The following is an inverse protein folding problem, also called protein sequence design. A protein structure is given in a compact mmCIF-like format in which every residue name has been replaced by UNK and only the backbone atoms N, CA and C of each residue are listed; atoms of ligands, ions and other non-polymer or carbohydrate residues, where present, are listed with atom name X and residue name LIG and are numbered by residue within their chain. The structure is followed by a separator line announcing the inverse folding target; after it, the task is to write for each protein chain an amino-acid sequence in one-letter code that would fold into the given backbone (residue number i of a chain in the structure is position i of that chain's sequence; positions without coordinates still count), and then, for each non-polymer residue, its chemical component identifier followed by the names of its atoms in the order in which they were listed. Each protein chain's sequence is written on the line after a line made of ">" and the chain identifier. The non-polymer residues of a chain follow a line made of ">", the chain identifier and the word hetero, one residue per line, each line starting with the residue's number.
data_IF_875012479909
#
_entry.id   IF_875012479909
#
_cell.length_a   1.000
_cell.length_b   1.000
_cell.length_c   1.000
_cell.angle_alpha   90.00
_cell.angle_beta   90.00
_cell.angle_gamma   90.00
#
_symmetry.space_group_name_H-M   'P 1'
#
loop_
_entity.id
_entity.type
_entity.pdbx_description
1 polymer ?
#
# COMPACT_ATOMS: atom_id res chain seq x y z
N UNK A 1 -4.96 -21.94 -16.58
CA UNK A 1 -4.77 -20.86 -16.12
C UNK A 1 -3.51 -20.10 -16.51
N UNK A 2 -3.18 -19.34 -17.08
CA UNK A 2 -1.62 -18.45 -16.90
C UNK A 2 -1.56 -18.19 -15.32
N UNK A 3 -0.37 -18.48 -14.83
CA UNK A 3 -0.07 -17.41 -13.51
C UNK A 3 0.03 -16.42 -13.46
N UNK A 4 0.06 -15.67 -11.86
CA UNK A 4 -0.20 -14.18 -12.14
C UNK A 4 1.43 -13.65 -12.50
N UNK A 5 1.67 -12.39 -13.07
CA UNK A 5 2.62 -11.93 -14.12
C UNK A 5 3.38 -11.99 -13.35
N UNK A 6 4.84 -12.10 -13.41
CA UNK A 6 6.38 -11.59 -13.20
C UNK A 6 6.42 -10.18 -12.89
N UNK A 7 7.58 -9.63 -12.40
CA UNK A 7 7.16 -8.42 -12.54
C UNK A 7 8.10 -7.72 -13.12
N UNK A 8 8.44 -8.60 -14.34
CA UNK A 8 9.06 -8.01 -15.44
C UNK A 8 7.57 -7.68 -16.63
N UNK A 9 6.69 -8.33 -16.88
CA UNK A 9 5.13 -8.44 -17.09
C UNK A 9 4.78 -6.66 -16.21
N UNK A 10 4.33 -7.13 -15.08
CA UNK A 10 4.24 -5.70 -14.29
C UNK A 10 4.85 -4.60 -14.56
N UNK A 11 5.90 -4.20 -14.51
CA UNK A 11 7.24 -3.01 -14.79
C UNK A 11 6.43 -2.59 -16.55
N UNK A 12 6.97 -3.76 -17.47
CA UNK A 12 6.09 -2.84 -18.43
C UNK A 12 5.09 -2.63 -18.53
N UNK A 13 3.70 -3.23 -17.92
CA UNK A 13 2.44 -2.37 -18.19
C UNK A 13 2.25 -1.01 -17.22
N UNK A 14 3.36 -1.00 -16.28
CA UNK A 14 3.06 0.35 -15.58
C UNK A 14 3.77 0.91 -16.09
N UNK A 15 4.81 0.82 -16.95
CA UNK A 15 5.59 1.98 -18.03
C UNK A 15 4.83 2.62 -19.14
N UNK A 16 3.84 1.33 -19.74
CA UNK A 16 2.87 1.76 -20.58
C UNK A 16 1.40 2.45 -20.16
N UNK A 17 1.85 2.04 -19.45
CA UNK A 17 0.50 3.11 -18.86
C UNK A 17 0.92 4.44 -18.16
N UNK A 18 2.11 4.96 -18.05
CA UNK A 18 2.42 6.02 -18.20
C UNK A 18 3.35 6.86 -19.44
N UNK A 19 3.03 6.13 -20.39
CA UNK A 19 3.90 6.28 -22.31
C UNK A 19 5.34 6.76 -21.79
N UNK A 20 5.86 5.89 -21.15
CA UNK A 20 7.69 5.89 -20.50
C UNK A 20 7.92 4.85 -21.51
N UNK A 21 9.43 5.20 -22.29
CA UNK A 21 9.93 3.93 -22.90
C UNK A 21 11.15 3.53 -21.85
N UNK A 22 12.07 2.58 -22.09
CA UNK A 22 13.33 2.23 -21.47
C UNK A 22 14.40 3.70 -20.89
N UNK A 23 14.29 4.22 -22.24
CA UNK A 23 15.01 5.32 -22.19
C UNK A 23 14.63 6.12 -20.99
N UNK A 24 13.13 6.44 -21.39
CA UNK A 24 12.72 7.44 -20.04
C UNK A 24 12.73 7.07 -18.60
N UNK A 25 12.59 5.25 -18.41
CA UNK A 25 13.04 4.60 -17.02
C UNK A 25 14.18 5.37 -16.82
N UNK A 26 15.44 5.28 -17.37
CA UNK A 26 16.69 5.09 -17.44
C UNK A 26 17.16 6.30 -17.10
N UNK A 27 16.72 7.36 -17.57
CA UNK A 27 17.01 9.09 -17.49
C UNK A 27 16.24 9.31 -16.03
N UNK A 28 15.15 9.29 -16.00
CA UNK A 28 14.35 9.45 -14.88
C UNK A 28 14.55 8.95 -13.17
N UNK A 29 14.86 7.51 -13.29
CA UNK A 29 15.46 7.00 -12.41
C UNK A 29 16.94 6.80 -12.14
N UNK A 30 17.51 7.23 -13.09
CA UNK A 30 19.22 7.06 -13.03
C UNK A 30 19.68 5.71 -13.15
N UNK A 31 19.15 4.64 -13.51
CA UNK A 31 19.07 3.22 -13.43
C UNK A 31 19.68 3.12 -14.84
N UNK A 32 21.02 2.50 -15.26
CA UNK A 32 21.84 1.94 -16.66
C UNK A 32 20.46 1.38 -17.10
N UNK A 33 20.16 1.43 -18.25
CA UNK A 33 19.33 0.81 -19.43
C UNK A 33 19.59 -1.02 -19.26
N UNK A 34 21.02 -1.40 -19.36
CA UNK A 34 20.87 -2.27 -19.40
C UNK A 34 20.40 -3.49 -17.99
N UNK A 35 20.71 -2.83 -17.39
CA UNK A 35 19.98 -3.37 -15.94
C UNK A 35 18.28 -2.85 -15.96
N UNK A 36 18.00 -1.91 -16.29
CA UNK A 36 16.03 -2.20 -16.92
C UNK A 36 15.95 -3.17 -17.74
N UNK A 37 16.63 -3.57 -19.33
CA UNK A 37 15.97 -4.40 -20.10
C UNK A 37 16.36 -5.88 -19.34
N UNK A 38 17.41 -6.29 -18.19
CA UNK A 38 17.43 -7.64 -17.59
C UNK A 38 16.39 -7.96 -16.92
N UNK A 39 15.58 -6.69 -16.31
CA UNK A 39 14.57 -6.83 -15.81
C UNK A 39 13.70 -7.48 -16.14
N UNK A 40 13.42 -6.81 -17.85
CA UNK A 40 12.23 -6.44 -18.68
C UNK A 40 12.37 -7.83 -19.27
N UNK A 41 13.45 -8.59 -19.28
CA UNK A 41 13.54 -10.35 -19.50
C UNK A 41 13.60 -10.85 -18.81
N UNK A 42 13.52 -10.72 -17.48
CA UNK A 42 12.88 -11.64 -16.53
C UNK A 42 13.72 -12.13 -15.54
N UNK A 43 14.90 -10.83 -15.74
CA UNK A 43 15.82 -11.10 -14.28
C UNK A 43 15.46 -10.65 -13.17
N UNK A 44 15.64 -11.22 -12.15
CA UNK A 44 15.07 -10.85 -10.54
C UNK A 44 15.74 -9.09 -10.38
N UNK A 45 14.76 -8.27 -10.14
CA UNK A 45 15.35 -6.95 -9.60
C UNK A 45 15.73 -6.66 -8.38
N UNK A 46 16.99 -6.22 -8.41
CA UNK A 46 17.85 -5.54 -7.59
C UNK A 46 17.02 -4.64 -6.34
N UNK A 47 17.37 -4.78 -5.34
CA UNK A 47 16.95 -3.37 -4.21
C UNK A 47 17.35 -1.69 -4.74
N UNK A 48 18.26 -1.92 -4.93
CA UNK A 48 18.63 -0.31 -5.40
C UNK A 48 17.71 0.46 -6.53
N UNK A 49 17.68 -0.96 -7.35
CA UNK A 49 16.71 -0.12 -9.05
C UNK A 49 15.29 -0.19 -8.59
N UNK A 50 14.99 -0.64 -7.13
CA UNK A 50 13.47 -0.76 -6.93
C UNK A 50 13.55 0.49 -6.32
N UNK A 51 14.70 1.13 -5.31
CA UNK A 51 14.30 2.55 -5.10
C UNK A 51 14.26 3.17 -5.87
N UNK A 52 15.14 3.25 -6.55
CA UNK A 52 15.35 4.40 -7.53
C UNK A 52 14.36 4.18 -8.95
N UNK A 53 13.09 3.12 -9.27
CA UNK A 53 12.57 2.93 -9.85
C UNK A 53 11.20 3.81 -9.09
N UNK A 54 10.92 3.89 -7.80
CA UNK A 54 9.44 3.95 -7.38
C UNK A 54 9.52 4.93 -7.67
N UNK A 55 10.00 6.26 -7.14
CA UNK A 55 9.98 7.38 -7.40
C UNK A 55 9.09 8.24 -8.94
N UNK A 56 9.65 7.46 -10.30
CA UNK A 56 9.28 7.53 -10.93
C UNK A 56 7.65 6.99 -11.44
N UNK A 57 7.24 5.72 -10.70
CA UNK A 57 5.95 5.17 -10.54
C UNK A 57 5.15 5.92 -9.56
N UNK A 58 5.70 7.38 -8.81
CA UNK A 58 4.63 7.81 -7.95
C UNK A 58 4.16 6.71 -6.69
N UNK A 59 5.40 5.91 -6.60
CA UNK A 59 4.92 4.54 -5.45
C UNK A 59 6.02 4.74 -4.76
N UNK A 60 5.38 4.71 -3.39
CA UNK A 60 6.74 4.28 -1.90
C UNK A 60 7.55 2.99 -2.44
N UNK A 61 8.78 3.17 -1.88
CA UNK A 61 9.60 2.10 -2.63
C UNK A 61 9.25 0.65 -1.94
N UNK A 62 8.58 0.44 -0.86
CA UNK A 62 8.27 -0.25 -0.09
C UNK A 62 7.29 -1.18 -0.53
N UNK A 63 6.50 -0.35 -1.59
CA UNK A 63 4.86 -1.27 -2.72
C UNK A 63 6.05 -1.42 -4.24
N UNK A 64 6.68 -1.24 -4.34
CA UNK A 64 7.76 -1.40 -5.61
C UNK A 64 8.35 -2.99 -5.45
N UNK A 65 8.81 -3.36 -3.96
CA UNK A 65 9.15 -4.27 -3.68
C UNK A 65 7.93 -5.32 -3.67
N UNK A 66 7.13 -5.02 -2.86
CA UNK A 66 5.74 -5.93 -2.79
C UNK A 66 5.19 -6.66 -4.24
N UNK A 67 5.03 -5.17 -4.53
CA UNK A 67 4.77 -5.80 -6.66
C UNK A 67 5.55 -6.55 -6.94
N UNK A 68 7.34 -6.57 -6.94
CA UNK A 68 8.44 -7.10 -7.39
C UNK A 68 8.17 -8.38 -6.83
N UNK A 69 7.16 -8.98 -5.63
CA UNK A 69 7.87 -10.27 -5.00
C UNK A 69 9.02 -10.19 -4.42
N UNK A 70 9.92 -9.46 -3.90
CA UNK A 70 11.06 -9.49 -3.42
C UNK A 70 10.79 -8.67 -1.86
N UNK A 71 11.61 -10.26 -1.25
CA UNK A 71 11.47 -9.39 0.34
C UNK A 71 11.82 -8.64 0.73
N UNK A 72 11.03 -7.46 1.39
CA UNK A 72 10.87 -5.78 2.16
C UNK A 72 12.28 -6.09 2.85
N UNK A 73 13.51 -5.34 3.08
CA UNK A 73 14.27 -5.06 3.96
C UNK A 73 13.46 -4.76 5.81
N UNK A 74 13.96 -5.72 6.71
CA UNK A 74 13.37 -5.47 7.70
C UNK A 74 13.43 -4.07 8.27
N UNK A 75 14.17 -2.94 7.83
CA UNK A 75 14.16 -1.45 8.03
C UNK A 75 13.07 -0.95 7.64
N UNK A 76 12.29 -1.27 6.55
CA UNK A 76 11.16 -0.81 5.74
C UNK A 76 10.15 -1.84 6.19
N UNK A 77 10.04 -2.82 7.50
CA UNK A 77 8.32 -3.52 7.27
C UNK A 77 7.83 -2.52 8.28
N UNK A 78 6.56 -3.23 8.64
CA UNK A 78 5.55 -1.88 9.34
C UNK A 78 6.83 -2.67 10.84
N UNK A 79 6.61 -1.23 11.86
CA UNK A 79 7.65 -1.55 12.97
C UNK A 79 6.77 -3.19 14.08
N UNK A 80 5.19 -2.43 14.67
CA UNK A 80 4.79 -3.11 15.84
C UNK A 80 3.63 -3.82 15.04
N UNK A 81 3.41 -5.00 14.84
CA UNK A 81 2.33 -6.07 13.82
C UNK A 81 1.10 -6.15 14.62
N UNK A 82 1.24 -5.51 15.95
CA UNK A 82 -0.25 -5.16 16.76
C UNK A 82 -0.73 -4.61 16.50
N UNK A 83 -0.07 -3.39 15.98
CA UNK A 83 -0.90 -1.78 15.54
C UNK A 83 -1.72 -1.70 14.28
N UNK A 84 -2.21 -2.77 14.24
CA UNK A 84 -3.34 -2.35 12.94
C UNK A 84 -4.30 -1.93 13.81
N UNK A 85 -5.14 -2.64 14.55
CA UNK A 85 -6.27 -1.98 15.49
C UNK A 85 -6.07 -0.60 16.09
N UNK A 86 -4.92 -0.33 15.97
CA UNK A 86 -5.15 0.97 16.41
C UNK A 86 -4.60 2.57 15.24
N UNK A 87 -3.70 1.33 14.38
CA UNK A 87 -4.36 2.25 12.67
C UNK A 87 -5.46 2.60 12.51
N UNK A 88 -6.02 1.96 12.32
CA UNK A 88 -7.96 1.97 12.09
C UNK A 88 -8.32 2.68 12.49
N UNK A 89 -8.51 2.58 14.24
CA UNK A 89 -9.09 3.31 14.78
C UNK A 89 -8.01 5.02 14.69
N UNK A 90 -7.24 5.03 14.10
CA UNK A 90 -6.78 6.43 14.07
C UNK A 90 -7.22 7.06 12.96
N UNK A 91 -7.27 6.08 11.61
CA UNK A 91 -7.55 6.71 10.58
C UNK A 91 -9.48 7.49 10.84
N UNK A 92 -9.61 6.10 11.45
CA UNK A 92 -11.17 6.82 12.07
C UNK A 92 -11.16 8.18 12.34
N UNK A 93 -10.83 8.37 13.47
CA UNK A 93 -10.31 9.76 14.20
C UNK A 93 -10.41 10.89 13.44
N UNK A 94 -9.17 10.79 12.33
CA UNK A 94 -8.54 11.80 11.60
C UNK A 94 -9.41 11.72 10.32
N UNK A 95 -10.18 11.23 9.50
CA UNK A 95 -10.94 11.36 8.74
C UNK A 95 -12.40 12.26 9.23
N UNK A 96 -12.62 12.65 10.39
CA UNK A 96 -13.77 13.44 11.03
C UNK A 96 -12.90 14.45 11.77
N UNK A 97 -11.76 15.06 11.22
CA UNK A 97 -11.41 16.26 11.68
C UNK A 97 -11.15 16.92 10.68
N UNK A 98 -11.16 18.67 10.57
CA UNK A 98 -10.77 19.69 9.94
C UNK A 98 -9.42 19.48 9.53
N UNK A 99 -9.16 19.82 7.99
CA UNK A 99 -7.65 19.64 7.41
C UNK A 99 -6.64 20.03 8.21
N UNK A 100 -6.79 21.63 8.83
CA UNK A 100 -5.48 22.08 9.87
C UNK A 100 -5.07 20.94 11.13
N UNK A 101 -6.46 20.04 11.64
CA UNK A 101 -5.76 19.03 12.30
C UNK A 101 -5.56 18.22 12.02
N UNK A 102 -5.61 17.51 11.04
CA UNK A 102 -4.88 16.77 10.05
C UNK A 102 -3.69 16.60 9.88
N UNK A 103 -3.55 18.22 9.58
CA UNK A 103 -2.23 18.43 9.27
C UNK A 103 -1.37 18.41 10.36
N UNK A 104 -1.87 18.59 11.32
CA UNK A 104 -1.16 18.71 12.66
C UNK A 104 -0.91 17.34 13.50
N UNK A 105 -2.03 16.46 13.14
CA UNK A 105 -1.66 15.27 13.57
C UNK A 105 -0.44 14.45 12.37
N UNK A 106 -0.69 14.57 11.43
CA UNK A 106 0.81 14.49 10.56
C UNK A 106 1.83 14.89 10.81
N UNK A 107 2.04 15.80 10.95
CA UNK A 107 3.10 16.65 11.67
C UNK A 107 3.33 16.20 12.67
N UNK A 108 2.71 15.67 13.87
CA UNK A 108 2.59 15.02 15.07
C UNK A 108 3.25 13.88 14.93
N UNK A 109 2.72 12.58 14.17
CA UNK A 109 3.43 11.61 13.66
C UNK A 109 4.80 11.75 13.14
N UNK A 110 5.01 12.00 12.11
CA UNK A 110 6.61 12.44 11.54
C UNK A 110 7.62 13.10 12.76
N UNK A 111 6.98 13.85 13.51
CA UNK A 111 7.52 14.09 14.96
C UNK A 111 8.15 12.94 15.90
N UNK A 112 7.83 12.08 16.14
CA UNK A 112 7.60 10.78 16.88
C UNK A 112 9.27 10.32 16.40
N UNK A 113 10.23 9.81 17.85
CA UNK A 113 11.01 9.31 17.55
C UNK A 113 10.87 7.65 16.62
N UNK A 114 11.75 7.14 15.48
CA UNK A 114 11.47 6.04 15.20
C UNK A 114 11.92 5.12 16.20
N UNK A 115 11.47 4.14 17.01
CA UNK A 115 12.23 2.98 17.49
C UNK A 115 12.85 2.23 16.43
N UNK A 116 13.60 1.60 16.94
CA UNK A 116 14.33 0.17 16.28
C UNK A 116 13.70 -1.10 16.95
N UNK A 117 13.36 -2.01 15.39
CA UNK A 117 12.90 -3.32 16.55
C UNK A 117 13.72 -3.77 17.13
N UNK A 118 13.12 -4.56 18.54
CA UNK A 118 13.36 -5.63 19.23
C UNK A 118 13.03 -6.72 19.03
N UNK A 119 11.56 -6.90 18.60
CA UNK A 119 11.50 -8.09 18.54
C UNK A 119 11.22 -8.87 17.23
N UNK A 120 11.44 -9.61 17.00
CA UNK A 120 11.57 -10.54 15.02
C UNK A 120 9.75 -9.89 14.53
N UNK A 121 10.53 -9.84 13.06
CA UNK A 121 8.92 -9.93 12.69
C UNK A 121 8.28 -11.48 12.53
N UNK A 122 6.87 -11.34 13.07
CA UNK A 122 6.26 -12.61 13.15
C UNK A 122 5.80 -13.03 11.53
N UNK A 123 6.07 -14.39 11.26
CA UNK A 123 5.42 -15.14 10.32
C UNK A 123 4.53 -14.94 10.33
N UNK A 124 3.87 -14.35 9.21
CA UNK A 124 2.91 -14.33 8.74
C UNK A 124 1.36 -15.81 9.07
N UNK A 125 0.34 -15.63 9.66
CA UNK A 125 -0.28 -16.57 9.92
C UNK A 125 -0.60 -17.42 8.58
N UNK A 126 -1.25 -18.61 8.61
CA UNK A 126 -1.55 -19.56 7.86
C UNK A 126 -2.19 -18.23 6.94
N UNK A 127 -3.52 -18.08 7.03
CA UNK A 127 -4.73 -17.02 6.58
C UNK A 127 -4.27 -16.12 5.94
N UNK A 128 -3.38 -15.39 6.19
CA UNK A 128 -2.70 -14.47 5.57
C UNK A 128 -1.67 -14.42 5.10
N UNK A 129 -1.70 -15.84 4.33
CA UNK A 129 -0.25 -16.02 3.66
C UNK A 129 -1.08 -16.37 2.29
N UNK A 130 -1.32 -15.45 0.93
CA UNK A 130 -2.03 -15.49 0.20
C UNK A 130 -1.32 -15.93 -1.01
N UNK A 131 -1.91 -16.80 -2.12
CA UNK A 131 -1.30 -17.45 -3.35
C UNK A 131 -1.00 -16.27 -4.56
N UNK A 132 0.16 -16.29 -5.25
CA UNK A 132 0.07 -15.26 -6.37
C UNK A 132 -1.06 -14.95 -7.28
N UNK A 133 -1.49 -13.57 -7.37
CA UNK A 133 -2.78 -13.50 -7.57
C UNK A 133 -2.90 -12.03 -7.04
N UNK A 134 -3.99 -11.01 -7.93
CA UNK A 134 -4.87 -9.55 -7.92
C UNK A 134 -4.82 -9.65 -6.35
N UNK A 135 -5.84 -10.10 -5.96
CA UNK A 135 -6.42 -9.98 -4.71
C UNK A 135 -5.17 -10.24 -3.62
N UNK A 136 -4.14 -11.04 -4.20
CA UNK A 136 -2.71 -11.05 -2.52
C UNK A 136 -2.14 -10.33 -3.15
N UNK A 137 -1.81 -9.89 -4.16
CA UNK A 137 -1.02 -8.42 -4.19
C UNK A 137 -1.61 -7.60 -2.86
N UNK A 138 -3.14 -7.10 -3.50
CA UNK A 138 -3.77 -5.92 -2.83
C UNK A 138 -3.37 -6.05 -1.22
N UNK A 139 -3.67 -7.28 -0.35
CA UNK A 139 -3.66 -7.83 0.61
C UNK A 139 -2.10 -7.68 1.26
N UNK A 140 -0.92 -8.06 0.77
CA UNK A 140 0.28 -7.76 1.05
C UNK A 140 0.63 -6.24 0.52
N UNK A 141 0.15 -5.29 0.35
CA UNK A 141 0.10 -4.32 -0.13
C UNK A 141 -0.54 -3.34 1.34
N UNK A 142 -1.99 -4.11 1.46
CA UNK A 142 -2.55 -3.65 2.96
C UNK A 142 -1.20 -3.84 3.90
N UNK A 143 -1.17 -4.97 3.82
CA UNK A 143 0.01 -5.68 5.11
C UNK A 143 1.34 -4.57 5.87
N UNK A 144 1.80 -3.98 4.16
CA UNK A 144 2.66 -2.83 4.66
C UNK A 144 2.55 -1.29 4.99
N UNK A 145 0.81 -1.90 5.35
CA UNK A 145 0.12 -0.57 6.61
C UNK A 145 -0.24 -1.00 7.85
N UNK A 146 0.26 -1.58 7.92
CA UNK A 146 -0.20 -2.62 8.93
C UNK A 146 -1.46 -2.67 8.76
N UNK A 147 -2.04 -2.82 7.47
CA UNK A 147 -3.35 -3.26 7.85
C UNK A 147 -4.33 -4.52 7.70
N UNK A 148 -4.29 -5.64 8.51
CA UNK A 148 -5.09 -6.99 7.94
C UNK A 148 -6.36 -7.22 8.41
N UNK A 149 -7.10 -8.23 7.88
CA UNK A 149 -8.45 -8.04 7.34
C UNK A 149 -9.65 -7.49 8.79
N UNK A 150 -9.28 -7.23 9.76
CA UNK A 150 -10.35 -6.78 10.35
C UNK A 150 -9.69 -5.12 10.51
N UNK A 151 -8.67 -5.03 10.65
CA UNK A 151 -7.80 -3.28 10.56
C UNK A 151 -8.35 -2.56 9.02
N UNK A 152 -8.18 -3.46 7.91
CA UNK A 152 -8.59 -3.16 6.49
C UNK A 152 -9.90 -2.79 6.65
N UNK A 153 -10.68 -3.61 7.38
CA UNK A 153 -12.16 -3.69 7.22
C UNK A 153 -12.90 -2.31 7.84
N UNK A 154 -12.09 -1.91 9.06
CA UNK A 154 -12.57 -1.01 9.83
C UNK A 154 -11.73 0.62 9.59
N UNK A 155 -11.14 0.24 8.22
CA UNK A 155 -10.27 1.56 7.55
C UNK A 155 -11.17 1.65 6.45
N UNK A 156 -11.46 1.00 5.60
CA UNK A 156 -12.54 1.24 4.18
C UNK A 156 -13.69 2.15 4.63
N UNK A 157 -14.70 1.66 5.45
CA UNK A 157 -15.91 2.70 5.73
C UNK A 157 -15.58 4.06 5.80
N UNK A 158 -14.91 4.46 6.75
CA UNK A 158 -14.31 5.84 7.15
C UNK A 158 -13.79 6.43 6.06
N UNK A 159 -13.20 5.79 4.84
CA UNK A 159 -12.02 6.62 3.93
C UNK A 159 -13.05 6.42 2.20
N UNK A 160 -13.65 5.57 2.25
CA UNK A 160 -14.10 5.26 0.98
C UNK A 160 -16.13 5.28 0.98
N UNK A 161 -16.37 5.10 2.35
CA UNK A 161 -17.76 5.58 2.46
C UNK A 161 -18.77 3.59 1.99
N UNK A 162 -17.80 3.06 1.32
CA UNK A 162 -18.52 1.33 1.30
C UNK A 162 -17.86 0.34 2.82
N UNK A 163 -18.74 -0.41 3.02
CA UNK A 163 -18.54 -1.54 3.88
C UNK A 163 -18.26 -3.01 3.22
N UNK A 164 -17.34 -3.34 3.25
CA UNK A 164 -16.96 -5.09 2.99
C UNK A 164 -17.21 -5.51 4.68
N UNK A 165 -17.14 -7.20 4.64
CA UNK A 165 -17.19 -7.77 5.74
C UNK A 165 -15.11 -8.07 5.34
N UNK A 166 -14.67 -8.11 6.91
CA UNK A 166 -13.30 -8.62 6.95
C UNK A 166 -12.84 -9.98 6.36
N UNK A 167 -14.32 -10.76 6.05
CA UNK A 167 -13.89 -12.43 5.48
C UNK A 167 -14.14 -12.45 3.74
N UNK A 168 -14.70 -11.04 3.38
CA UNK A 168 -14.57 -10.37 1.85
C UNK A 168 -13.03 -10.62 1.59
N UNK A 169 -12.31 -9.44 2.44
CA UNK A 169 -10.92 -9.52 1.99
C UNK A 169 -10.40 -10.92 1.84
N UNK A 170 -10.27 -11.54 2.77
CA UNK A 170 -9.34 -12.44 3.14
C UNK A 170 -10.11 -13.10 1.91
N UNK A 171 -11.11 -13.75 0.86
CA UNK A 171 -11.58 -14.73 0.33
C UNK A 171 -11.11 -13.79 -1.25
N UNK A 172 -11.17 -12.42 -1.40
CA UNK A 172 -10.33 -11.74 -2.48
C UNK A 172 -8.64 -12.02 -2.52
N UNK A 173 -8.10 -11.68 -1.45
CA UNK A 173 -7.08 -12.06 -1.32
C UNK A 173 -6.50 -13.76 -1.57
N UNK A 174 -7.53 -14.46 -1.60
CA UNK A 174 -7.25 -15.75 -1.60
C UNK A 174 -7.58 -16.37 -3.16
N UNK A 175 -8.07 -15.34 -3.93
CA UNK A 175 -8.48 -15.74 -5.36
C UNK A 175 -10.41 -16.18 -5.40
N UNK A 176 -10.95 -16.41 -4.13
CA UNK A 176 -11.96 -17.20 -4.20
C UNK A 176 -13.15 -16.22 -4.43
N UNK A 177 -12.91 -14.94 -4.43
CA UNK A 177 -13.76 -13.61 -4.83
C UNK A 177 -13.21 -13.56 -5.77
N UNK A 178 -13.77 -12.72 -6.67
CA UNK A 178 -13.47 -11.91 -7.54
C UNK A 178 -13.16 -10.24 -7.18
N UNK A 179 -12.15 -9.54 -7.71
CA UNK A 179 -11.60 -8.29 -7.47
C UNK A 179 -12.34 -7.88 -8.47
N UNK A 180 -13.62 -6.56 -7.98
CA UNK A 180 -14.59 -5.83 -8.69
C UNK A 180 -13.67 -4.49 -8.87
N UNK A 181 -14.16 -3.84 -9.62
CA UNK A 181 -13.66 -2.63 -9.95
C UNK A 181 -14.36 -1.71 -9.26
N UNK A 182 -15.04 -1.91 -8.53
CA UNK A 182 -15.66 -0.82 -6.80
C UNK A 182 -14.57 -1.34 -5.97
N UNK A 183 -14.29 -2.26 -5.55
CA UNK A 183 -13.34 -2.93 -4.48
C UNK A 183 -12.18 -2.52 -4.68
N UNK A 184 -11.56 -2.73 -6.09
CA UNK A 184 -10.33 -2.12 -6.19
C UNK A 184 -10.19 -0.61 -6.19
N UNK A 185 -10.95 0.26 -6.60
CA UNK A 185 -10.78 1.62 -6.49
C UNK A 185 -10.98 1.95 -5.18
N UNK A 186 -11.49 1.12 -3.71
CA UNK A 186 -11.82 1.09 -2.34
C UNK A 186 -10.14 0.99 -2.07
N UNK A 187 -9.76 -0.37 -2.13
CA UNK A 187 -8.09 -0.47 -2.42
C UNK A 187 -7.30 0.40 -2.70
N UNK A 188 -7.24 1.50 -3.74
CA UNK A 188 -6.91 2.60 -4.53
C UNK A 188 -7.09 3.79 -3.00
N UNK A 189 -8.04 3.95 -2.63
CA UNK A 189 -8.02 5.05 -1.64
C UNK A 189 -6.92 4.66 -0.33
N UNK A 190 -7.19 3.69 0.17
CA UNK A 190 -6.97 3.07 1.43
C UNK A 190 -5.28 2.90 1.17
N UNK A 191 -5.15 2.48 0.15
CA UNK A 191 -3.38 2.13 -0.06
C UNK A 191 -2.42 3.36 -0.52
N UNK A 192 -3.57 4.72 -0.99
CA UNK A 192 -2.68 5.71 -1.41
C UNK A 192 -1.86 5.36 -2.98
N UNK A 193 -2.30 4.39 -3.47
CA UNK A 193 -2.22 4.25 -4.91
C UNK A 193 -2.81 4.94 -5.80
N UNK A 194 -2.81 5.05 -7.03
CA UNK A 194 -3.49 5.39 -8.16
C UNK A 194 -4.09 4.28 -8.67
N UNK A 195 -5.48 4.19 -8.94
CA UNK A 195 -6.56 3.46 -9.31
C UNK A 195 -5.85 3.01 -10.61
N UNK A 196 -5.44 3.36 -11.58
CA UNK A 196 -4.79 3.18 -12.84
C UNK A 196 -4.02 2.32 -12.89
N UNK A 197 -2.93 2.12 -12.09
CA UNK A 197 -1.74 1.62 -11.57
C UNK A 197 -2.22 0.63 -10.77
N UNK A 198 -3.06 0.65 -9.80
CA UNK A 198 -3.43 -0.63 -9.33
C UNK A 198 -4.28 -1.60 -10.14
N UNK A 199 -5.25 -1.04 -11.23
CA UNK A 199 -5.96 -2.00 -12.43
C UNK A 199 -4.59 -2.25 -13.41
N UNK A 200 -3.72 -2.11 -13.71
CA UNK A 200 -2.71 -2.55 -14.58
C UNK A 200 -1.77 -3.57 -14.06
N UNK A 201 -2.20 -3.23 -13.01
CA UNK A 201 -0.78 -4.68 -12.12
C UNK A 201 -1.92 -5.45 -11.98
N UNK A 202 -3.55 -5.51 -11.81
CA UNK A 202 -4.42 -6.39 -11.04
C UNK A 202 -5.12 -6.88 -12.75
N UNK A 203 -5.07 -6.50 -13.95
CA UNK A 203 -5.83 -6.54 -14.44
C UNK A 203 -7.28 -6.69 -14.64
N UNK A 204 -7.59 -5.39 -13.94
CA UNK A 204 -9.13 -5.33 -13.66
C UNK A 204 -9.19 -3.92 -14.50
N UNK A 205 -10.05 -4.35 -15.60
CA UNK A 205 -10.92 -3.08 -16.38
C UNK A 205 -11.63 -2.33 -15.45
N UNK A 206 -11.54 -0.92 -15.56
CA UNK A 206 -11.85 0.20 -14.85
C UNK A 206 -13.08 1.03 -15.54
N UNK A 207 -14.37 1.32 -14.99
CA UNK A 207 -15.22 1.97 -15.92
C UNK A 207 -14.74 3.18 -16.35
N UNK A 208 -14.55 4.19 -16.80
CA UNK A 208 -14.40 5.06 -17.56
C UNK A 208 -14.68 6.18 -16.96
N UNK A 209 -15.32 6.10 -15.82
CA UNK A 209 -15.16 7.32 -14.55
C UNK A 209 -15.57 6.38 -13.39
N UNK A 210 -14.25 6.42 -12.62
CA UNK A 210 -13.96 5.64 -11.30
C UNK A 210 -14.45 7.42 -10.52
N UNK A 211 -14.58 7.25 -8.88
CA UNK A 211 -14.83 8.21 -8.35
C UNK A 211 -13.43 8.87 -7.77
N UNK A 212 -13.16 9.43 -7.52
CA UNK A 212 -11.48 10.08 -7.18
C UNK A 212 -11.87 10.21 -5.49
N UNK A 213 -10.46 9.96 -4.86
CA UNK A 213 -10.24 10.08 -3.32
C UNK A 213 -10.62 11.52 -3.02
N UNK A 214 -11.43 11.50 -1.90
CA UNK A 214 -11.65 13.04 -1.50
C UNK A 214 -10.32 13.62 -0.56
N UNK A 215 -10.02 14.67 -0.84
CA UNK A 215 -8.86 15.46 0.01
C UNK A 215 -8.79 14.85 1.56
N UNK A 216 -9.81 14.61 2.25
CA UNK A 216 -9.71 13.93 3.89
C UNK A 216 -9.19 12.71 3.56
N UNK A 217 -9.75 11.82 2.26
CA UNK A 217 -9.26 10.12 2.31
C UNK A 217 -7.68 10.41 2.02
N UNK A 218 -7.21 11.28 1.30
CA UNK A 218 -5.34 11.33 0.87
C UNK A 218 -5.06 11.54 1.76
N UNK A 219 -5.36 12.64 3.01
CA UNK A 219 -4.22 13.14 4.43
C UNK A 219 -4.63 11.82 5.39
N UNK A 220 -5.93 11.30 5.25
CA UNK A 220 -5.63 10.09 6.18
C UNK A 220 -5.15 8.92 5.92
N UNK A 221 -4.92 8.64 4.50
CA UNK A 221 -4.04 7.48 3.96
C UNK A 221 -2.39 8.10 3.49
N UNK A 222 -2.25 9.33 4.03
CA UNK A 222 -0.68 9.78 4.19
C UNK A 222 -0.29 9.27 5.39
N UNK A 223 -1.58 9.89 6.30
CA UNK A 223 -1.19 9.49 7.94
C UNK A 223 -1.07 7.69 8.38
N UNK A 224 -1.82 6.97 7.56
CA UNK A 224 -1.54 5.40 7.97
C UNK A 224 -0.33 5.25 7.47
N UNK A 225 0.02 5.65 6.20
CA UNK A 225 1.40 5.49 5.81
C UNK A 225 2.62 5.96 6.92
N UNK A 226 2.29 7.27 7.36
CA UNK A 226 3.40 8.01 8.02
C UNK A 226 3.59 7.03 9.72
N UNK A 227 2.63 6.50 10.04
CA UNK A 227 2.66 5.61 11.28
C UNK A 227 2.79 4.31 10.94
N UNK A 228 2.97 3.69 10.25
CA UNK A 228 3.57 2.34 9.85
C UNK A 228 4.59 2.01 10.44
N UNK A 229 5.80 3.04 11.11
CA UNK A 229 7.30 2.81 11.55
C UNK A 229 6.94 3.36 13.02
N UNK A 230 6.02 3.41 13.39
CA UNK A 230 5.93 3.66 15.08
C UNK A 230 5.33 2.48 15.72
N UNK A 231 5.44 2.39 16.88
CA UNK A 231 4.90 1.66 18.13
C UNK A 231 3.47 1.30 18.09
N UNK A 232 2.80 -0.02 18.89
CA UNK A 232 1.58 0.16 19.28
C UNK A 232 1.57 1.55 20.11
N UNK A 233 1.93 1.81 21.09
CA UNK A 233 2.04 2.97 22.41
C UNK A 233 1.77 4.54 21.75
N UNK A 234 2.65 4.82 20.89
CA UNK A 234 2.49 6.16 19.82
C UNK A 234 1.52 5.91 19.30
N UNK A 235 0.95 5.12 18.54
CA UNK A 235 -0.23 4.93 17.60
C UNK A 235 -1.31 5.10 18.56
N UNK A 236 -1.36 4.78 19.47
CA UNK A 236 -2.52 4.70 20.49
C UNK A 236 -2.87 6.27 20.67
N UNK A 237 -1.32 6.94 21.63
CA UNK A 237 -1.05 7.86 21.68
C UNK A 237 -1.98 9.50 20.62
N UNK A 238 -1.00 8.75 19.27
CA UNK A 238 -1.88 9.17 18.57
C UNK A 238 -3.38 9.36 18.44
N UNK A 239 -3.70 8.66 18.44
CA UNK A 239 -5.35 8.27 18.26
C UNK A 239 -6.21 8.65 19.43
N UNK A 240 -6.02 8.81 20.87
CA UNK A 240 -6.40 9.91 21.67
C UNK A 240 -5.91 11.31 21.66
N UNK A 241 -4.93 12.00 20.98
CA UNK A 241 -5.15 13.12 20.57
C UNK A 241 -6.11 13.07 19.53
N UNK A 242 -5.93 12.73 18.46
CA UNK A 242 -6.96 12.31 17.57
C UNK A 242 -8.61 13.06 18.07
N UNK A 243 -8.59 11.94 18.99
CA UNK A 243 -10.17 11.62 19.54
C UNK A 243 -10.60 13.03 20.37
N UNK A 244 -9.31 13.65 21.14
CA UNK A 244 -9.75 15.18 21.72
C UNK A 244 -9.61 16.46 20.90
N UNK A 245 -9.15 16.29 19.68
CA UNK A 245 -9.10 17.38 18.35
C UNK A 245 -10.92 17.68 18.07
N UNK A 246 -11.62 16.83 18.15
CA UNK A 246 -12.60 16.40 17.41
C UNK A 246 -14.23 17.05 18.53
#
# INVERSE_FOLDING_TARGET
>A
MAGFPGFDVLLSRLAERRGLCVDDLSRLSSVPEAALRAVLDGAPPGRSLLRQLAPVFQLEAEDLFVIAGVALPLEMMPLDSLAGTAVARLARHAAQLPQDQRDQLRRLAQSLPQEHRTRPVPDPRPYLQYPPGPGGLLMRLLANRNLGWAAGAQTFLPLTGRYWSAATYGQVGRGRIGLTPDLLADFAIVLGIRVDDLAVLTGVDLPDRTASASEASVDVTGLIWDVRRLTLDQIQQLGDIAKSMR
#
